data_IF_646783149542
#
_entry.id   IF_646783149542
#
_cell.length_a   1.000
_cell.length_b   1.000
_cell.length_c   1.000
_cell.angle_alpha   90.00
_cell.angle_beta   90.00
_cell.angle_gamma   90.00
#
_symmetry.space_group_name_H-M   'P 1'
#
loop_
_entity.id
_entity.type
_entity.pdbx_description
1 polymer ?
#
# COMPACT_ATOMS: atom_id res chain seq x y z
N UNK A 1 2.92 -12.79 14.38
CA UNK A 1 3.26 -12.82 13.50
C UNK A 1 3.34 -13.78 12.90
N UNK A 2 2.50 -13.12 11.35
CA UNK A 2 2.22 -14.20 10.64
C UNK A 2 3.32 -14.45 9.92
N UNK A 3 3.64 -15.69 9.91
CA UNK A 3 4.76 -16.33 9.05
C UNK A 3 4.25 -16.37 8.07
N UNK A 4 5.13 -15.96 6.56
CA UNK A 4 5.31 -16.62 5.57
C UNK A 4 5.17 -18.22 5.55
N UNK A 5 3.91 -19.19 4.96
CA UNK A 5 4.07 -20.06 4.32
C UNK A 5 2.62 -20.05 3.26
N UNK A 6 3.85 -20.03 1.85
CA UNK A 6 3.09 -20.70 0.99
C UNK A 6 2.07 -21.89 0.84
N UNK A 7 1.07 -21.42 0.31
CA UNK A 7 -0.09 -22.45 -0.66
C UNK A 7 -1.55 -21.89 -0.95
N UNK A 8 -2.28 -21.69 0.35
CA UNK A 8 -3.14 -21.05 0.07
C UNK A 8 -3.41 -19.45 -0.45
N UNK A 9 -3.92 -19.00 -1.81
CA UNK A 9 -4.34 -17.57 -2.09
C UNK A 9 -5.50 -17.56 -0.75
N UNK A 10 -5.27 -16.56 0.12
CA UNK A 10 -6.08 -16.06 0.89
C UNK A 10 -7.98 -15.63 0.39
N UNK A 11 -8.45 -17.02 0.58
CA UNK A 11 -9.57 -16.97 -0.51
C UNK A 11 -10.47 -17.29 0.40
N UNK A 12 -11.58 -15.94 0.28
CA UNK A 12 -13.15 -16.91 1.50
C UNK A 12 -14.28 -16.29 0.32
N UNK A 13 -15.39 -16.78 0.97
CA UNK A 13 -16.77 -16.63 0.32
C UNK A 13 -18.05 -16.83 1.04
N UNK A 14 -19.00 -15.88 1.19
CA UNK A 14 -19.66 -16.01 2.49
C UNK A 14 -18.93 -16.11 3.59
N UNK A 15 -17.97 -15.69 4.15
CA UNK A 15 -17.16 -15.86 5.55
C UNK A 15 -17.57 -14.93 6.19
N UNK A 16 -17.40 -15.04 7.38
CA UNK A 16 -17.76 -14.30 8.75
C UNK A 16 -16.35 -14.26 9.30
N UNK A 17 -14.73 -12.91 9.27
CA UNK A 17 -14.13 -12.61 9.44
C UNK A 17 -13.71 -11.47 10.23
N UNK A 18 -15.21 -11.35 11.22
CA UNK A 18 -14.73 -9.99 12.24
C UNK A 18 -13.86 -10.01 12.97
N UNK A 19 -13.18 -9.15 13.48
CA UNK A 19 -12.33 -8.77 14.44
C UNK A 19 -10.68 -9.31 14.23
N UNK A 20 -10.45 -9.48 13.32
CA UNK A 20 -8.85 -9.82 12.56
C UNK A 20 -8.17 -9.29 12.76
N UNK A 21 -7.12 -9.59 12.68
CA UNK A 21 -5.85 -9.16 12.69
C UNK A 21 -4.86 -9.08 11.98
N UNK A 22 -4.92 -8.62 10.77
CA UNK A 22 -4.19 -8.98 9.67
C UNK A 22 -2.91 -8.07 9.15
N UNK A 23 -2.62 -7.42 10.14
CA UNK A 23 -0.89 -6.93 10.44
C UNK A 23 -0.43 -6.94 9.60
N UNK A 24 0.49 -6.47 8.89
CA UNK A 24 1.71 -6.87 8.05
C UNK A 24 1.39 -7.92 7.37
N UNK A 25 0.29 -8.30 6.81
CA UNK A 25 -0.08 -9.27 6.03
C UNK A 25 0.05 -9.12 4.55
N UNK A 26 0.90 -10.15 3.53
CA UNK A 26 1.06 -9.95 2.40
C UNK A 26 -0.76 -10.92 1.60
N UNK A 27 -1.38 -10.29 1.33
CA UNK A 27 -2.68 -10.57 0.78
C UNK A 27 -2.60 -10.41 -0.63
N UNK A 28 -1.22 -10.04 -1.29
CA UNK A 28 -1.44 -9.83 -3.04
C UNK A 28 -2.45 -11.26 -3.44
N UNK A 29 -3.18 -10.99 -4.33
CA UNK A 29 -3.89 -11.61 -5.46
C UNK A 29 -5.28 -12.88 -4.03
N UNK A 30 -5.35 -12.18 -3.28
CA UNK A 30 -6.31 -12.78 -2.04
C UNK A 30 -7.57 -12.54 -3.32
N UNK A 31 -8.72 -13.73 -2.43
CA UNK A 31 -9.98 -13.49 -3.65
C UNK A 31 -11.05 -13.78 -2.29
N UNK A 32 -11.79 -12.98 -2.05
CA UNK A 32 -12.95 -12.62 -1.30
C UNK A 32 -14.37 -12.26 -1.58
N UNK A 33 -15.38 -12.81 -1.85
CA UNK A 33 -16.59 -12.72 -1.72
C UNK A 33 -17.47 -12.91 -1.06
N UNK A 34 -18.06 -11.63 -0.82
CA UNK A 34 -19.46 -11.43 0.15
C UNK A 34 -18.79 -11.96 1.52
N UNK A 35 -17.58 -11.22 2.04
CA UNK A 35 -17.05 -11.47 3.06
C UNK A 35 -17.15 -10.56 4.28
N UNK A 36 -17.35 -10.98 5.48
CA UNK A 36 -17.68 -10.00 6.22
C UNK A 36 -16.29 -9.85 7.16
N UNK A 37 -15.62 -8.70 7.28
CA UNK A 37 -14.27 -8.31 7.64
C UNK A 37 -14.71 -7.17 8.77
N UNK A 38 -15.66 -6.68 9.24
CA UNK A 38 -16.08 -5.57 10.34
C UNK A 38 -14.95 -6.20 11.70
N UNK A 39 -14.33 -4.91 11.52
CA UNK A 39 -13.36 -4.19 12.78
C UNK A 39 -12.15 -4.66 12.97
N UNK A 40 -12.27 -5.06 11.77
CA UNK A 40 -10.68 -6.14 11.32
C UNK A 40 -9.48 -5.07 11.21
N UNK A 41 -8.27 -5.54 11.34
CA UNK A 41 -7.45 -4.56 11.48
C UNK A 41 -6.43 -4.91 10.14
N UNK A 42 -6.55 -3.99 9.11
CA UNK A 42 -5.29 -3.96 7.91
C UNK A 42 -4.26 -3.02 7.58
N UNK A 43 -3.62 -2.55 9.09
CA UNK A 43 -2.71 -1.55 8.97
C UNK A 43 -1.25 -2.38 7.76
N UNK A 44 -0.81 -1.73 7.21
CA UNK A 44 0.88 -1.93 6.79
C UNK A 44 0.41 -3.65 5.35
N UNK A 45 -0.71 -3.26 5.19
CA UNK A 45 -0.88 -4.44 4.48
C UNK A 45 -1.33 -4.46 2.95
N UNK A 46 -0.44 -5.55 2.31
CA UNK A 46 -1.22 -5.13 0.81
C UNK A 46 -1.98 -6.05 0.06
N UNK A 47 -2.68 -5.33 -0.86
CA UNK A 47 -4.05 -6.25 -1.19
C UNK A 47 -3.64 -5.82 -2.99
N UNK A 48 -2.13 -5.68 -3.47
CA UNK A 48 -1.47 -5.72 -4.57
C UNK A 48 -2.45 -6.96 -5.58
N UNK A 49 -3.00 -6.39 -6.50
CA UNK A 49 -4.09 -7.66 -7.33
C UNK A 49 -4.99 -8.40 -6.79
N UNK A 50 -5.46 -8.32 -5.65
CA UNK A 50 -6.59 -8.91 -4.59
C UNK A 50 -7.85 -8.30 -4.83
N UNK A 51 -8.85 -9.38 -4.93
CA UNK A 51 -10.20 -9.40 -5.35
C UNK A 51 -10.97 -9.34 -4.30
N UNK A 52 -11.58 -8.32 -4.02
CA UNK A 52 -12.15 -8.34 -2.43
C UNK A 52 -14.10 -7.55 -2.74
N UNK A 53 -14.28 -8.13 -3.33
CA UNK A 53 -15.92 -7.73 -4.08
C UNK A 53 -16.87 -8.08 -2.96
N UNK A 54 -17.78 -7.02 -3.01
CA UNK A 54 -19.22 -6.75 -1.91
C UNK A 54 -18.87 -7.52 -0.76
N UNK A 55 -17.39 -7.60 -0.08
CA UNK A 55 -17.07 -7.55 1.53
C UNK A 55 -17.24 -6.37 2.06
N UNK A 56 -17.76 -6.61 3.51
CA UNK A 56 -18.01 -5.35 4.55
C UNK A 56 -16.61 -5.61 5.11
N UNK A 57 -16.31 -3.88 5.55
CA UNK A 57 -14.89 -3.53 6.19
C UNK A 57 -15.87 -2.81 7.10
N UNK A 58 -16.62 -2.53 7.34
CA UNK A 58 -17.25 -1.76 8.58
C UNK A 58 -16.25 -1.36 10.07
N UNK A 59 -15.83 -0.47 10.07
CA UNK A 59 -15.14 -0.02 11.10
C UNK A 59 -13.38 -0.98 11.04
N UNK A 60 -12.89 -1.39 9.90
CA UNK A 60 -11.76 -1.06 9.68
C UNK A 60 -10.93 -0.39 9.83
N UNK A 61 -9.47 -0.62 10.00
CA UNK A 61 -8.17 0.12 9.60
C UNK A 61 -7.41 -0.09 8.83
N UNK A 62 -6.92 0.89 7.96
CA UNK A 62 -5.73 0.64 7.14
C UNK A 62 -4.86 2.10 6.69
N UNK A 63 -4.04 1.99 7.90
CA UNK A 63 -2.86 2.74 8.04
C UNK A 63 -1.88 1.88 7.24
N UNK A 64 -1.49 2.94 6.28
CA UNK A 64 -0.25 2.73 5.13
C UNK A 64 -0.03 1.06 4.62
N UNK A 65 -1.54 1.14 3.94
CA UNK A 65 -1.77 -0.19 3.27
C UNK A 65 -2.02 0.19 1.94
N UNK A 66 -1.77 -0.38 1.06
CA UNK A 66 -1.66 -0.96 -0.75
C UNK A 66 -2.28 -1.28 -1.24
N UNK A 67 -3.75 -0.88 -1.82
CA UNK A 67 -4.69 -0.95 -2.93
C UNK A 67 -4.37 -1.13 -4.16
N UNK A 68 -3.10 -2.05 -4.82
CA UNK A 68 -2.67 -1.89 -6.01
C UNK A 68 -3.39 -2.50 -7.01
N UNK A 69 -3.90 -2.21 -8.37
CA UNK A 69 -4.98 -3.56 -9.12
C UNK A 69 -5.79 -4.00 -8.65
N UNK A 70 -6.54 -3.35 -7.11
CA UNK A 70 -7.32 -4.44 -6.51
C UNK A 70 -8.78 -4.23 -6.87
N UNK A 71 -9.48 -4.85 -6.69
CA UNK A 71 -11.05 -4.79 -7.41
C UNK A 71 -11.53 -5.52 -6.01
N UNK A 72 -12.77 -3.37 -5.61
CA UNK A 72 -13.43 -3.70 -4.57
C UNK A 72 -14.50 -3.15 -4.49
N UNK A 73 -14.89 -3.65 -5.66
CA UNK A 73 -16.56 -3.77 -6.40
C UNK A 73 -17.40 -3.85 -5.69
N UNK A 74 -18.47 -3.51 -5.19
CA UNK A 74 -19.64 -3.43 -4.39
C UNK A 74 -19.39 -3.09 -2.74
N UNK A 75 -18.01 -2.97 -2.62
CA UNK A 75 -17.60 -3.01 -1.11
C UNK A 75 -18.05 -2.35 -0.06
N UNK A 76 -18.21 -2.29 1.07
CA UNK A 76 -18.43 -1.30 2.22
C UNK A 76 -17.49 -1.45 2.77
N UNK A 77 -16.71 0.57 3.47
CA UNK A 77 -16.50 0.99 4.15
C UNK A 77 -16.63 2.07 5.11
N UNK A 78 -17.86 1.78 5.69
CA UNK A 78 -18.45 2.37 6.45
C UNK A 78 -17.63 2.69 7.97
N UNK A 79 -17.73 3.86 8.21
CA UNK A 79 -16.49 4.10 9.31
C UNK A 79 -15.42 3.73 9.36
N UNK A 80 -14.50 2.96 8.46
CA UNK A 80 -13.23 2.63 7.99
C UNK A 80 -12.55 3.58 8.27
N UNK A 81 -11.12 3.54 8.33
CA UNK A 81 -9.58 4.52 8.66
C UNK A 81 -8.93 4.45 8.18
N UNK A 82 -8.62 5.36 6.86
CA UNK A 82 -7.50 5.14 6.34
C UNK A 82 -6.13 6.66 6.16
N UNK A 83 -5.05 5.52 6.40
CA UNK A 83 -4.23 6.91 7.18
C UNK A 83 -2.67 6.55 6.22
N UNK A 84 -2.47 7.43 5.29
CA UNK A 84 -1.28 7.08 4.66
C UNK A 84 -1.71 5.84 3.42
N UNK A 85 -3.10 5.69 3.21
CA UNK A 85 -3.31 4.31 1.99
C UNK A 85 -3.17 4.70 0.72
N UNK A 86 -2.71 3.88 -0.14
CA UNK A 86 -2.46 4.20 -1.71
C UNK A 86 -3.74 2.80 -2.05
N UNK A 87 -4.22 3.80 -3.03
CA UNK A 87 -5.23 3.26 -3.96
C UNK A 87 -4.39 3.49 -5.49
N UNK A 88 -3.99 2.20 -5.86
CA UNK A 88 -3.33 2.42 -7.38
C UNK A 88 -3.85 1.42 -8.30
N UNK A 89 -4.82 2.30 -9.45
CA UNK A 89 -5.65 1.24 -10.62
C UNK A 89 -6.81 0.23 -9.77
N UNK A 90 -7.45 1.19 -9.09
CA UNK A 90 -8.66 0.23 -8.06
C UNK A 90 -9.70 0.09 -8.95
N UNK A 91 -10.22 -0.71 -9.19
CA UNK A 91 -11.92 -0.92 -9.39
C UNK A 91 -12.55 -0.38 -8.29
N UNK A 92 -13.31 0.79 -8.39
CA UNK A 92 -14.35 1.49 -6.87
C UNK A 92 -15.84 1.17 -7.37
N UNK A 93 -16.03 0.54 -8.81
CA UNK A 93 -17.52 0.40 -8.90
C UNK A 93 -18.46 0.28 -7.97
N UNK A 94 -18.97 1.02 -7.45
CA UNK A 94 -20.31 0.85 -6.51
C UNK A 94 -19.57 0.78 -5.09
N UNK A 95 -18.45 0.73 -4.83
CA UNK A 95 -17.97 1.11 -3.75
C UNK A 95 -18.38 2.45 -2.68
N UNK A 96 -18.72 1.94 -1.25
CA UNK A 96 -19.20 2.64 -0.65
C UNK A 96 -18.63 3.16 0.86
N UNK A 97 -18.61 4.91 0.53
CA UNK A 97 -16.94 4.68 1.82
C UNK A 97 -17.78 5.90 2.49
N UNK A 98 -19.23 5.52 2.53
CA UNK A 98 -20.37 6.05 3.78
C UNK A 98 -19.39 6.43 5.41
N UNK A 99 -19.18 7.53 5.80
CA UNK A 99 -18.55 7.75 7.02
C UNK A 99 -16.94 7.56 6.85
N UNK A 100 -16.36 6.79 6.08
CA UNK A 100 -14.95 6.47 6.08
C UNK A 100 -14.18 8.22 6.51
N UNK A 101 -13.44 7.80 6.93
CA UNK A 101 -12.38 9.06 7.68
C UNK A 101 -10.95 8.76 6.53
N UNK A 102 -10.37 9.35 6.44
CA UNK A 102 -9.04 9.70 5.25
C UNK A 102 -8.28 10.42 5.36
N UNK A 103 -7.11 10.42 5.84
CA UNK A 103 -6.03 10.92 6.28
C UNK A 103 -4.38 10.57 5.44
N UNK A 104 -4.15 12.05 4.82
CA UNK A 104 -3.25 11.63 3.71
C UNK A 104 -3.45 10.54 2.33
N UNK A 105 -4.57 10.27 2.19
CA UNK A 105 -4.83 9.01 1.16
C UNK A 105 -4.75 9.38 0.06
N UNK A 106 -4.13 8.53 -0.90
CA UNK A 106 -3.72 8.55 -2.76
C UNK A 106 -4.04 7.53 -3.44
N UNK A 107 -5.13 8.86 -4.32
CA UNK A 107 -5.49 7.76 -5.59
C UNK A 107 -4.89 8.20 -6.87
N UNK A 108 -4.23 6.90 -7.62
CA UNK A 108 -3.62 7.18 -8.52
C UNK A 108 -4.48 6.21 -9.50
N UNK A 109 -5.03 6.76 -11.14
CA UNK A 109 -5.02 6.03 -11.77
C UNK A 109 -6.82 4.90 -11.58
N UNK A 110 -7.42 5.72 -10.70
CA UNK A 110 -8.62 5.16 -10.05
C UNK A 110 -9.47 6.31 -10.17
N UNK A 111 -10.87 5.71 -10.82
CA UNK A 111 -11.70 6.61 -10.75
C UNK A 111 -12.89 6.96 -9.70
N UNK A 112 -12.55 7.83 -8.73
CA UNK A 112 -13.24 8.11 -8.15
C UNK A 112 -14.74 8.01 -8.27
N UNK A 113 -15.26 8.61 -9.08
CA UNK A 113 -16.38 8.98 -9.43
C UNK A 113 -17.81 7.70 -9.68
N UNK A 114 -17.04 6.70 -9.59
CA UNK A 114 -17.25 4.96 -9.66
C UNK A 114 -18.00 4.93 -8.24
N UNK A 115 -17.07 5.52 -7.14
CA UNK A 115 -17.21 4.82 -5.58
C UNK A 115 -18.44 6.03 -4.94
N UNK A 116 -18.73 5.58 -3.79
CA UNK A 116 -19.87 6.16 -3.10
C UNK A 116 -19.61 7.11 -1.89
N UNK A 117 -20.00 8.14 -2.00
CA UNK A 117 -19.81 8.89 -0.15
C UNK A 117 -18.01 9.42 -0.34
N UNK A 118 -17.17 9.66 -1.57
CA UNK A 118 -16.23 9.81 -1.63
C UNK A 118 -15.80 11.34 -2.70
N UNK A 119 -15.60 12.21 -2.06
CA UNK A 119 -15.03 13.41 -2.97
C UNK A 119 -13.37 13.58 -3.15
N UNK A 120 -13.12 14.05 -4.04
CA UNK A 120 -11.51 14.24 -4.54
C UNK A 120 -11.45 15.22 -4.30
N UNK A 121 -11.97 16.54 -3.09
CA UNK A 121 -11.78 17.71 -2.49
C UNK A 121 -11.68 17.62 -1.25
N UNK A 122 -11.31 17.19 -1.03
CA UNK A 122 -10.90 16.53 0.59
C UNK A 122 -9.64 16.83 0.52
N UNK A 123 -8.99 17.36 1.59
CA UNK A 123 -7.87 18.17 2.09
C UNK A 123 -6.40 16.95 2.24
N UNK A 124 -7.03 15.73 3.20
CA UNK A 124 -6.62 14.68 3.31
C UNK A 124 -6.31 13.45 2.01
N UNK A 125 -6.90 13.76 0.71
CA UNK A 125 -6.89 13.19 -0.16
C UNK A 125 -5.92 13.77 -1.53
N UNK A 126 -5.74 13.12 -2.56
CA UNK A 126 -4.48 13.23 -3.24
C UNK A 126 -5.25 12.46 -4.41
N UNK A 127 -5.64 12.98 -5.61
CA UNK A 127 -5.86 12.44 -6.85
C UNK A 127 -5.33 12.22 -8.07
N UNK A 128 -4.49 11.60 -8.84
CA UNK A 128 -3.75 11.72 -9.30
C UNK A 128 -4.29 10.84 -11.14
N UNK A 129 -4.33 11.71 -12.19
CA UNK A 129 -4.80 10.38 -13.42
C UNK A 129 -3.72 10.22 -13.94
N UNK A 130 -2.34 10.07 -13.78
CA UNK A 130 -1.52 9.95 -14.09
C UNK A 130 -0.37 9.80 -12.75
N UNK A 131 0.84 8.95 -13.29
CA UNK A 131 2.24 8.41 -12.16
C UNK A 131 2.47 9.95 -12.53
N UNK A 132 2.25 10.82 -10.87
CA UNK A 132 3.66 12.00 -10.34
C UNK A 132 4.76 12.33 -11.05
N UNK A 133 4.90 13.06 -11.69
CA UNK A 133 6.19 13.32 -11.95
C UNK A 133 7.14 14.29 -11.12
N UNK A 134 8.68 13.66 -10.86
CA UNK A 134 9.61 14.14 -9.39
C UNK A 134 10.70 15.13 -10.41
N UNK A 135 10.92 15.48 -9.61
CA UNK A 135 12.52 16.14 -10.04
C UNK A 135 13.49 14.91 -9.20
N UNK A 136 14.97 14.33 -9.29
CA UNK A 136 15.52 13.60 -8.41
C UNK A 136 17.16 13.82 -9.60
N UNK A 137 17.66 13.86 -8.63
CA UNK A 137 19.23 13.49 -8.74
C UNK A 137 19.67 12.24 -9.43
N UNK A 138 20.73 11.90 -10.68
CA UNK A 138 21.09 10.77 -11.06
C UNK A 138 21.48 9.58 -9.66
N UNK A 139 22.47 10.47 -8.71
CA UNK A 139 22.23 10.13 -7.43
C UNK A 139 21.34 8.96 -6.48
N UNK A 140 20.41 9.51 -6.83
CA UNK A 140 18.98 9.22 -6.31
C UNK A 140 17.67 8.15 -7.07
N UNK A 141 18.17 8.56 -8.71
CA UNK A 141 17.48 6.91 -9.43
C UNK A 141 18.50 5.96 -9.34
N UNK A 142 19.89 5.65 -9.03
CA UNK A 142 21.02 5.00 -9.21
C UNK A 142 20.58 4.26 -7.59
N UNK A 143 20.29 4.86 -6.51
CA UNK A 143 20.23 4.00 -5.35
C UNK A 143 18.83 3.20 -5.14
N UNK A 144 17.67 3.84 -5.54
CA UNK A 144 16.53 3.69 -6.32
C UNK A 144 17.00 1.81 -7.15
N UNK A 145 17.66 2.19 -8.08
CA UNK A 145 17.58 0.52 -9.26
C UNK A 145 19.14 -0.37 -8.16
N UNK A 146 19.97 0.18 -7.05
CA UNK A 146 20.12 -0.55 -5.88
C UNK A 146 19.35 -1.17 -5.10
N UNK A 147 18.53 -0.59 -4.53
CA UNK A 147 17.50 -0.92 -3.56
C UNK A 147 17.22 -2.13 -4.79
N UNK A 148 16.68 -1.64 -5.73
CA UNK A 148 15.55 -2.64 -6.54
C UNK A 148 16.28 -4.31 -6.60
N UNK A 149 17.66 -3.98 -6.55
CA UNK A 149 18.93 -5.44 -6.26
C UNK A 149 18.25 -6.35 -5.51
N UNK A 150 17.65 -5.74 -4.32
CA UNK A 150 17.13 -6.86 -3.38
C UNK A 150 16.04 -7.28 -3.54
N UNK A 151 15.66 -9.04 -3.67
CA UNK A 151 15.36 -9.76 -4.24
C UNK A 151 13.73 -9.58 -3.41
N UNK A 152 13.78 -9.04 -2.32
CA UNK A 152 12.60 -8.75 -1.67
C UNK A 152 11.68 -7.72 -2.24
N UNK A 153 12.42 -6.92 -2.07
CA UNK A 153 12.03 -5.67 -2.46
C UNK A 153 11.69 -5.63 -3.92
N UNK A 154 12.39 -6.18 -4.93
CA UNK A 154 11.88 -6.13 -6.40
C UNK A 154 10.54 -7.32 -6.10
N UNK A 155 10.76 -8.56 -5.42
CA UNK A 155 9.24 -9.50 -5.72
C UNK A 155 8.34 -8.39 -4.94
N UNK A 156 7.96 -7.68 -4.31
CA UNK A 156 7.16 -7.14 -3.62
C UNK A 156 6.57 -6.19 -4.62
N UNK A 157 7.09 -5.53 -5.75
CA UNK A 157 6.64 -4.50 -6.35
C UNK A 157 6.48 -2.98 -5.82
N UNK A 158 7.62 -2.79 -4.66
CA UNK A 158 7.34 -1.48 -4.26
C UNK A 158 7.78 -0.06 -4.55
N UNK A 159 9.25 -0.19 -5.36
CA UNK A 159 9.80 0.67 -5.97
C UNK A 159 9.66 0.58 -7.35
N UNK A 160 8.93 -0.35 -8.09
CA UNK A 160 8.94 -0.47 -9.51
C UNK A 160 7.83 -0.59 -9.99
N UNK A 161 7.12 0.41 -11.06
CA UNK A 161 5.60 0.07 -11.83
C UNK A 161 6.03 -1.31 -12.28
N UNK A 162 4.90 -1.55 -12.96
CA UNK A 162 4.85 -2.83 -13.72
C UNK A 162 5.37 -3.15 -14.97
N UNK A 163 6.20 -2.46 -15.42
CA UNK A 163 7.24 -2.16 -16.79
C UNK A 163 8.30 -2.32 -16.26
N UNK A 164 8.81 -2.07 -14.87
CA UNK A 164 10.25 -2.21 -14.30
C UNK A 164 10.85 -0.79 -13.84
N UNK A 165 10.24 0.39 -14.30
CA UNK A 165 10.71 1.67 -14.13
C UNK A 165 10.48 1.90 -12.71
N UNK A 166 11.37 3.04 -12.57
CA UNK A 166 11.03 3.16 -11.20
C UNK A 166 9.42 3.93 -10.57
N UNK A 167 8.73 3.52 -10.17
CA UNK A 167 7.64 3.87 -9.34
C UNK A 167 7.52 5.55 -8.97
N UNK A 168 7.53 6.54 -9.42
CA UNK A 168 7.74 7.98 -8.88
C UNK A 168 6.96 8.26 -7.90
N UNK A 169 6.03 7.71 -7.91
CA UNK A 169 4.38 7.76 -6.70
C UNK A 169 5.56 7.76 -5.55
N UNK A 170 5.87 6.25 -5.47
CA UNK A 170 6.56 5.92 -4.13
C UNK A 170 7.81 6.57 -3.74
N UNK A 171 8.57 7.39 -4.76
CA UNK A 171 9.82 8.08 -4.42
C UNK A 171 8.89 9.30 -3.92
N UNK A 172 7.81 9.97 -4.60
CA UNK A 172 7.90 11.08 -3.45
C UNK A 172 7.09 11.10 -2.63
N UNK A 173 6.83 10.03 -1.82
CA UNK A 173 6.10 9.35 -0.63
C UNK A 173 7.44 10.13 0.20
N UNK A 174 8.24 8.35 -0.53
CA UNK A 174 9.54 8.78 0.68
C UNK A 174 10.33 10.08 0.58
N UNK A 175 10.04 10.87 -0.31
CA UNK A 175 10.63 12.09 -0.18
C UNK A 175 10.18 13.31 0.35
N UNK A 176 8.46 12.78 0.72
CA UNK A 176 8.30 13.81 1.90
C UNK A 176 8.54 13.21 3.15
N UNK A 177 9.06 11.98 3.76
CA UNK A 177 9.31 11.38 4.48
C UNK A 177 10.92 11.81 5.02
N UNK A 178 11.96 11.65 4.23
CA UNK A 178 13.11 11.94 3.95
C UNK A 178 13.74 12.87 3.01
N UNK A 179 15.35 13.62 3.52
CA UNK A 179 15.98 14.51 2.65
C UNK A 179 16.30 13.35 1.56
N UNK A 180 16.55 13.90 0.48
CA UNK A 180 17.25 13.35 -0.26
C UNK A 180 18.43 12.92 -0.32
N UNK A 181 19.35 13.09 0.04
CA UNK A 181 20.69 12.71 1.46
C UNK A 181 20.03 11.63 2.19
N UNK A 182 19.42 11.43 3.13
CA UNK A 182 19.09 10.23 3.98
C UNK A 182 18.34 9.24 2.76
N UNK A 183 17.30 9.47 2.14
CA UNK A 183 17.10 8.72 1.08
C UNK A 183 18.15 8.03 0.34
N UNK A 184 18.78 8.52 -0.22
CA UNK A 184 19.81 7.92 -0.94
C UNK A 184 20.79 7.13 -0.44
N UNK A 185 21.25 6.99 1.09
CA UNK A 185 21.89 6.43 2.05
C UNK A 185 21.01 5.24 2.34
N UNK A 186 19.89 5.18 2.40
CA UNK A 186 18.87 4.51 3.14
C UNK A 186 19.09 3.26 1.77
N UNK A 187 18.53 4.02 0.67
CA UNK A 187 18.19 2.73 -0.23
C UNK A 187 19.41 2.08 -0.75
N UNK A 188 20.92 2.25 -0.60
CA UNK A 188 21.78 1.95 -0.88
C UNK A 188 22.29 0.94 0.45
N UNK A 189 21.66 0.90 1.29
CA UNK A 189 21.82 -0.17 2.55
C UNK A 189 21.34 -1.25 2.32
N UNK A 190 19.85 -0.98 1.45
CA UNK A 190 19.14 -2.50 1.26
C UNK A 190 19.64 -3.48 0.68
N UNK A 191 20.98 -3.09 -0.04
CA UNK A 191 22.09 -4.51 -0.62
C UNK A 191 22.54 -5.69 0.34
N UNK A 192 22.60 -5.14 1.65
CA UNK A 192 23.29 -5.55 2.82
C UNK A 192 21.94 -6.83 3.38
N UNK A 193 22.07 -7.86 3.38
CA UNK A 193 21.32 -9.13 3.60
C UNK A 193 20.52 -9.43 4.81
N UNK A 194 19.48 -9.50 5.49
CA UNK A 194 18.80 -10.22 6.55
C UNK A 194 17.36 -9.66 6.68
N UNK A 195 16.62 -8.82 6.24
CA UNK A 195 15.09 -8.67 6.43
C UNK A 195 14.59 -9.16 5.16
N UNK A 196 14.30 -10.50 5.58
CA UNK A 196 13.31 -11.77 4.75
C UNK A 196 11.36 -11.17 4.79
N UNK A 197 11.25 -10.35 5.41
CA UNK A 197 10.49 -9.44 6.05
C UNK A 197 9.24 -8.82 5.05
N UNK A 198 8.02 -8.87 4.96
CA UNK A 198 7.18 -8.07 4.15
C UNK A 198 7.49 -6.50 3.79
N UNK A 199 7.36 -6.47 2.37
CA UNK A 199 8.19 -5.36 2.37
C UNK A 199 6.51 -4.96 1.61
N UNK A 200 6.03 -3.56 2.35
CA UNK A 200 5.38 -2.52 1.45
C UNK A 200 6.28 -1.40 1.31
N UNK A 201 5.56 0.06 1.45
CA UNK A 201 6.49 1.26 1.26
C UNK A 201 6.74 1.53 2.66
N UNK A 202 5.70 1.34 3.42
CA UNK A 202 6.30 1.14 4.77
C UNK A 202 7.15 0.97 5.43
N UNK A 203 7.56 -0.11 4.86
CA UNK A 203 8.37 -1.34 5.65
C UNK A 203 9.55 -0.50 4.92
N UNK A 204 9.90 0.17 4.08
CA UNK A 204 11.01 1.14 3.31
C UNK A 204 11.32 2.30 4.34
N UNK A 205 10.06 3.04 4.67
CA UNK A 205 10.56 4.20 5.52
C UNK A 205 11.01 3.90 7.01
N UNK A 206 9.95 2.55 7.43
CA UNK A 206 10.54 2.42 8.56
C UNK A 206 12.07 1.58 9.05
N UNK A 207 12.16 0.95 8.22
CA UNK A 207 14.12 1.11 7.50
C UNK A 207 14.63 1.84 7.74
N UNK A 208 14.39 2.91 6.77
CA UNK A 208 15.73 3.68 6.59
C UNK A 208 15.75 5.01 7.62
N UNK A 209 14.20 5.01 8.63
CA UNK A 209 13.99 5.59 9.88
C UNK A 209 14.43 4.73 10.94
N UNK A 210 15.08 3.24 10.87
CA UNK A 210 15.80 2.93 11.81
C UNK A 210 17.13 2.93 11.45
N UNK A 211 18.09 2.89 10.22
CA UNK A 211 19.26 3.43 9.94
C UNK A 211 19.23 4.44 10.42
N UNK A 212 18.61 5.76 10.22
CA UNK A 212 19.07 6.65 11.03
C UNK A 212 19.37 6.86 12.41
N UNK A 213 18.15 6.33 13.28
CA UNK A 213 18.00 6.50 14.76
C UNK A 213 19.56 5.32 14.71
N UNK A 214 19.50 4.71 14.46
CA UNK A 214 21.03 3.44 14.56
C UNK A 214 22.05 4.29 14.29
N UNK A 215 22.08 5.41 13.91
CA UNK A 215 23.29 6.02 13.34
C UNK A 215 24.33 5.46 12.01
N UNK A 216 23.31 4.74 11.53
CA UNK A 216 24.04 4.21 10.24
C UNK A 216 23.89 4.92 8.93
N UNK A 217 23.46 5.92 8.62
CA UNK A 217 22.68 6.61 8.01
C UNK A 217 22.78 8.14 8.43
#
# INVERSE_FOLDING_TARGET
MAKNNTKDIFKYNNADKQNKNFMYSNLKRSNCYNCNFTGSNFNFVSFRGAHLKSCDFYGCTFKSTEFIGANLKKSKFKYAKFENAIFEGVNLEGTDFKDAEFKNVIFLNTDISKAKNLKGDESDIRVFEEMPQIEMSEELKNAVKVAMENKYIKAARVLDTKDGEINTLMLMILLENFSESILIKGLNRFKIDSDKDFCTLSYVIRTIEKYKNDGLI
#
